data_IF_785835971917
#
_entry.id   IF_785835971917
#
_cell.length_a   1.000
_cell.length_b   1.000
_cell.length_c   1.000
_cell.angle_alpha   90.00
_cell.angle_beta   90.00
_cell.angle_gamma   90.00
#
_symmetry.space_group_name_H-M   'P 1'
#
loop_
_entity.id
_entity.type
_entity.pdbx_description
1 polymer ?
#
# COMPACT_ATOMS: atom_id res chain seq x y z
N UNK A 1 8.63 -53.80 20.39
CA UNK A 1 9.10 -52.74 20.34
C UNK A 1 8.46 -51.99 18.76
N UNK A 2 7.53 -51.71 18.22
CA UNK A 2 7.63 -51.00 16.69
C UNK A 2 6.33 -50.34 16.66
N UNK A 3 6.20 -49.12 17.65
CA UNK A 3 5.54 -47.57 17.14
C UNK A 3 6.54 -46.67 17.71
N UNK A 4 7.89 -46.59 16.73
CA UNK A 4 8.78 -45.21 16.67
C UNK A 4 8.44 -44.28 15.33
N UNK A 5 8.05 -45.30 13.89
CA UNK A 5 8.13 -44.77 12.82
C UNK A 5 7.37 -43.42 12.42
N UNK A 6 6.33 -43.27 12.80
CA UNK A 6 5.09 -42.65 12.10
C UNK A 6 4.67 -41.24 12.58
N UNK A 7 5.14 -41.02 14.19
CA UNK A 7 4.85 -39.78 14.42
C UNK A 7 5.80 -38.48 14.37
N UNK A 8 7.12 -39.12 13.60
CA UNK A 8 7.77 -38.30 12.84
C UNK A 8 7.49 -37.08 11.78
N UNK A 9 6.64 -38.25 10.77
CA UNK A 9 6.27 -37.50 9.34
C UNK A 9 4.96 -36.62 10.10
N UNK A 10 4.01 -37.35 10.74
CA UNK A 10 3.20 -36.05 10.79
C UNK A 10 3.75 -34.42 11.80
N UNK A 11 4.73 -34.55 12.64
CA UNK A 11 4.93 -33.70 13.10
C UNK A 11 5.99 -32.83 11.53
N UNK A 12 6.55 -33.28 10.97
CA UNK A 12 7.43 -33.08 9.98
C UNK A 12 6.57 -32.24 9.10
N UNK A 13 4.93 -32.82 8.87
CA UNK A 13 3.81 -32.09 7.90
C UNK A 13 3.36 -30.57 8.83
N UNK A 14 3.06 -30.71 10.08
CA UNK A 14 2.29 -29.90 10.97
C UNK A 14 3.67 -28.65 10.69
N UNK A 15 4.95 -28.63 11.30
CA UNK A 15 6.16 -27.91 11.00
C UNK A 15 6.18 -27.53 9.65
N UNK A 16 5.83 -28.05 8.76
CA UNK A 16 5.42 -27.32 7.13
C UNK A 16 4.35 -26.61 7.12
N UNK A 17 3.41 -26.89 7.28
CA UNK A 17 1.89 -25.96 7.54
C UNK A 17 2.24 -24.85 8.24
N UNK A 18 3.02 -24.93 9.42
CA UNK A 18 3.38 -23.67 10.31
C UNK A 18 4.58 -22.60 9.66
N UNK A 19 5.17 -23.47 8.94
CA UNK A 19 6.19 -22.41 8.34
C UNK A 19 5.86 -21.67 6.75
N UNK A 20 4.65 -22.34 6.16
CA UNK A 20 3.77 -21.09 5.48
C UNK A 20 3.13 -20.28 5.93
N UNK A 21 2.91 -20.02 7.49
CA UNK A 21 2.14 -18.98 7.75
C UNK A 21 2.73 -17.75 7.89
N UNK A 22 4.55 -17.90 8.25
CA UNK A 22 5.51 -17.55 8.36
C UNK A 22 6.19 -16.40 7.28
N UNK A 23 5.74 -17.41 6.17
CA UNK A 23 5.91 -16.96 5.02
C UNK A 23 4.68 -15.81 4.20
N UNK A 24 4.22 -14.96 5.17
CA UNK A 24 3.60 -14.02 4.88
C UNK A 24 4.60 -12.82 4.71
N UNK A 25 4.87 -12.57 3.33
CA UNK A 25 5.53 -11.50 2.95
C UNK A 25 5.46 -10.37 3.89
N UNK A 26 6.80 -10.02 4.37
CA UNK A 26 6.46 -8.73 5.92
C UNK A 26 6.42 -7.60 4.99
N UNK A 27 4.90 -7.16 5.04
CA UNK A 27 4.25 -6.21 4.36
C UNK A 27 5.25 -5.23 5.21
N UNK A 28 5.93 -4.33 4.05
CA UNK A 28 6.49 -2.99 4.77
C UNK A 28 5.31 -2.19 5.66
N UNK A 29 5.33 -1.97 6.84
CA UNK A 29 4.99 -1.51 7.28
C UNK A 29 4.09 0.34 7.39
N UNK A 30 3.68 -0.16 6.12
CA UNK A 30 2.70 1.17 5.37
C UNK A 30 1.15 1.21 6.20
N UNK A 31 1.24 2.65 5.97
CA UNK A 31 -0.12 3.11 6.71
C UNK A 31 -1.22 2.56 5.29
N UNK A 32 -2.19 1.99 6.08
CA UNK A 32 -3.45 1.13 5.02
C UNK A 32 -4.99 2.39 5.81
N UNK A 33 -5.80 2.03 5.44
CA UNK A 33 -7.38 2.75 5.22
C UNK A 33 -7.56 2.59 6.98
N UNK A 34 -7.09 1.25 7.55
CA UNK A 34 -7.25 1.25 9.05
C UNK A 34 -6.74 2.48 9.93
N UNK A 35 -5.33 2.58 9.82
CA UNK A 35 -4.70 3.08 10.38
C UNK A 35 -5.00 4.48 9.56
N UNK A 36 -5.12 5.06 8.68
CA UNK A 36 -5.39 6.76 7.74
C UNK A 36 -6.83 6.62 8.79
N UNK A 37 -7.78 6.18 8.93
CA UNK A 37 -9.05 6.23 9.73
C UNK A 37 -8.79 7.29 10.99
N UNK A 38 -7.76 6.46 11.40
CA UNK A 38 -7.32 6.50 13.22
C UNK A 38 -6.80 7.82 13.51
N UNK A 39 -6.22 8.76 12.50
CA UNK A 39 -5.25 9.41 12.72
C UNK A 39 -5.43 10.59 12.45
N UNK A 40 -5.13 11.97 13.30
CA UNK A 40 -5.45 13.40 12.93
C UNK A 40 -5.61 13.59 11.32
N UNK A 41 -6.01 14.97 11.54
CA UNK A 41 -6.30 15.69 9.98
C UNK A 41 -4.57 15.98 9.59
N UNK A 42 -3.96 16.66 10.53
CA UNK A 42 -2.16 16.79 10.75
C UNK A 42 -1.56 15.56 10.32
N UNK A 43 -1.57 14.65 10.97
CA UNK A 43 -1.22 12.90 10.69
C UNK A 43 -0.98 12.74 9.47
N UNK A 44 -2.54 13.14 8.44
CA UNK A 44 -2.23 13.37 6.72
C UNK A 44 -2.23 13.97 6.30
N UNK A 45 -2.04 15.22 6.67
CA UNK A 45 -1.19 16.15 6.12
C UNK A 45 0.12 15.77 6.03
N UNK A 46 0.92 15.26 7.38
CA UNK A 46 2.23 14.77 7.03
C UNK A 46 2.86 13.77 6.61
N UNK A 47 1.82 12.88 6.30
CA UNK A 47 2.18 11.46 5.69
C UNK A 47 2.19 12.02 3.73
N UNK A 48 1.27 12.79 3.72
CA UNK A 48 1.43 13.47 2.01
C UNK A 48 2.24 14.29 1.78
N UNK A 49 2.86 15.27 3.00
CA UNK A 49 3.89 16.12 2.72
C UNK A 49 5.50 14.99 2.55
N UNK A 50 5.21 13.91 3.32
CA UNK A 50 6.40 12.92 3.51
C UNK A 50 6.53 12.24 2.37
N UNK A 51 5.51 12.00 1.39
CA UNK A 51 6.14 10.97 0.11
C UNK A 51 5.91 12.53 -1.00
N UNK A 52 5.44 13.46 -1.22
CA UNK A 52 6.07 14.40 -1.64
C UNK A 52 7.39 14.83 -1.63
N UNK A 53 8.30 14.35 -0.47
CA UNK A 53 9.26 14.80 -0.14
C UNK A 53 10.31 13.47 -0.96
N UNK A 54 10.18 12.69 -0.44
CA UNK A 54 10.96 11.68 -0.49
C UNK A 54 10.63 11.27 -2.39
N UNK A 55 9.62 11.86 -2.90
CA UNK A 55 9.56 11.77 -4.43
C UNK A 55 10.52 13.30 -5.15
N UNK A 56 10.24 14.47 -4.18
CA UNK A 56 11.59 15.32 -4.61
C UNK A 56 13.13 14.63 -4.79
N UNK A 57 13.08 13.73 -3.53
CA UNK A 57 14.54 13.54 -3.35
C UNK A 57 15.13 12.50 -4.01
N UNK A 58 14.04 11.34 -4.54
CA UNK A 58 14.65 10.31 -5.47
C UNK A 58 15.06 11.40 -6.93
N UNK A 59 13.95 12.16 -7.33
CA UNK A 59 14.46 12.99 -8.69
C UNK A 59 15.56 13.63 -8.64
N UNK A 60 15.80 14.33 -7.83
CA UNK A 60 16.66 14.66 -7.47
C UNK A 60 18.69 13.92 -7.55
N UNK A 61 18.18 12.88 -6.76
CA UNK A 61 19.57 12.17 -6.50
C UNK A 61 19.71 10.95 -7.58
N UNK A 62 18.65 11.09 -8.76
CA UNK A 62 18.47 10.71 -9.93
C UNK A 62 19.35 11.32 -11.03
N UNK A 63 19.26 12.86 -10.82
CA UNK A 63 19.39 13.31 -11.74
C UNK A 63 17.96 13.46 -12.90
N UNK A 64 17.17 13.53 -12.19
CA UNK A 64 15.62 13.35 -13.18
C UNK A 64 15.45 12.07 -14.04
N UNK A 65 15.98 10.90 -13.59
CA UNK A 65 15.86 10.23 -14.45
C UNK A 65 15.45 8.61 -13.45
N UNK A 66 14.68 9.30 -12.20
CA UNK A 66 13.89 7.88 -11.36
C UNK A 66 13.03 7.10 -12.02
N UNK A 67 12.66 6.26 -12.01
CA UNK A 67 11.16 5.28 -12.80
C UNK A 67 10.10 5.71 -12.00
N UNK A 68 9.05 5.49 -12.71
CA UNK A 68 7.54 4.97 -12.24
C UNK A 68 7.07 6.24 -11.55
N UNK A 69 7.33 6.00 -9.72
CA UNK A 69 6.35 6.27 -9.18
C UNK A 69 6.64 7.88 -8.46
N UNK A 70 8.02 8.29 -8.10
CA UNK A 70 8.62 9.46 -7.73
C UNK A 70 8.59 10.39 -8.83
N UNK A 71 8.14 10.05 -10.10
CA UNK A 71 7.94 11.26 -10.91
C UNK A 71 6.84 11.16 -10.98
N UNK A 72 5.85 10.59 -10.75
CA UNK A 72 4.20 10.37 -11.21
C UNK A 72 3.54 11.37 -10.10
N UNK A 73 4.26 11.02 -8.98
CA UNK A 73 4.15 12.08 -7.65
C UNK A 73 4.34 13.67 -8.07
N UNK A 74 5.79 13.81 -8.05
CA UNK A 74 6.01 15.08 -8.30
C UNK A 74 5.36 15.94 -9.30
N UNK A 75 4.92 15.06 -10.52
CA UNK A 75 4.40 15.53 -11.54
C UNK A 75 3.07 15.95 -11.57
N UNK A 76 2.04 14.86 -10.96
CA UNK A 76 0.91 15.47 -10.59
C UNK A 76 0.24 15.81 -9.09
N UNK A 77 1.14 15.42 -7.91
CA UNK A 77 0.49 15.96 -6.81
C UNK A 77 0.53 17.93 -6.59
N UNK A 78 1.79 17.70 -7.29
CA UNK A 78 2.10 19.53 -7.37
C UNK A 78 0.77 20.56 -7.81
N UNK A 79 -0.20 19.84 -8.88
CA UNK A 79 -0.99 20.40 -9.10
C UNK A 79 -2.45 20.28 -8.25
N UNK A 80 -2.29 19.82 -7.09
CA UNK A 80 -2.99 19.18 -5.80
C UNK A 80 -2.58 20.30 -4.75
N UNK A 81 -3.48 20.54 -3.49
CA UNK A 81 -3.53 20.97 -2.49
C UNK A 81 -3.68 19.27 -1.63
N UNK A 82 -2.78 19.24 -0.81
CA UNK A 82 -2.82 18.34 0.34
C UNK A 82 -4.14 18.19 0.99
N UNK A 83 -4.93 18.91 1.16
CA UNK A 83 -6.56 18.71 1.39
C UNK A 83 -7.44 18.01 0.42
N UNK A 84 -7.01 18.07 -0.82
CA UNK A 84 -7.93 17.50 -2.06
C UNK A 84 -7.56 16.21 -1.85
N UNK A 85 -5.91 15.77 -1.65
CA UNK A 85 -5.13 14.89 -1.81
C UNK A 85 -6.00 14.07 -0.57
N UNK A 86 -6.14 14.38 0.93
CA UNK A 86 -6.50 13.67 1.42
C UNK A 86 -7.98 13.40 1.53
N UNK A 87 -8.56 14.21 0.60
CA UNK A 87 -10.07 14.36 0.50
C UNK A 87 -10.40 12.89 -0.56
N UNK A 88 -9.34 12.88 -1.24
CA UNK A 88 -9.52 11.65 -2.59
C UNK A 88 -9.41 10.24 -1.76
N UNK A 89 -8.85 10.12 -1.08
CA UNK A 89 -8.42 9.06 0.15
C UNK A 89 -9.45 8.42 0.71
N UNK A 90 -9.78 9.29 1.54
CA UNK A 90 -11.12 9.27 2.79
C UNK A 90 -12.14 8.99 1.91
N UNK A 91 -12.06 9.67 0.54
CA UNK A 91 -13.67 9.18 -0.63
C UNK A 91 -13.39 7.52 -1.03
N UNK A 92 -12.21 7.19 -0.86
CA UNK A 92 -12.11 5.49 -1.47
C UNK A 92 -11.90 4.84 -0.01
N UNK A 93 -11.62 5.16 1.03
CA UNK A 93 -12.08 3.79 1.87
C UNK A 93 -13.84 4.15 2.15
N UNK A 94 -14.20 5.51 2.18
CA UNK A 94 -15.35 5.14 2.57
C UNK A 94 -16.07 4.07 1.49
N UNK A 95 -16.06 4.49 -0.11
CA UNK A 95 -16.88 3.70 -0.94
C UNK A 95 -16.22 2.65 -0.99
N UNK A 96 -14.98 2.14 -0.45
CA UNK A 96 -14.85 0.56 -0.88
C UNK A 96 -14.36 0.43 0.95
N UNK A 97 -15.03 -0.02 1.89
CA UNK A 97 -14.87 -0.76 2.71
C UNK A 97 -14.17 -2.29 2.81
N UNK A 98 -14.33 -2.99 1.84
CA UNK A 98 -13.41 -4.35 1.53
C UNK A 98 -12.05 -4.09 1.00
N UNK A 99 -11.36 -2.84 0.81
CA UNK A 99 -10.42 -2.33 0.42
C UNK A 99 -9.65 -1.60 1.94
N UNK A 100 -9.64 -1.66 2.77
CA UNK A 100 -9.20 -1.27 4.08
C UNK A 100 -7.36 -1.51 4.00
N UNK A 101 -7.47 -2.76 3.67
CA UNK A 101 -5.47 -3.18 3.54
C UNK A 101 -4.89 -2.70 2.77
N UNK A 102 -5.29 -2.18 1.58
CA UNK A 102 -4.78 -1.18 0.49
C UNK A 102 -3.69 0.01 0.85
N UNK A 103 -3.10 0.05 0.90
CA UNK A 103 -1.85 1.13 1.21
C UNK A 103 -2.31 2.13 0.95
N UNK A 104 -2.16 3.54 1.93
CA UNK A 104 -2.27 4.88 1.02
C UNK A 104 -1.62 5.43 -0.06
N UNK A 105 -0.35 5.02 0.07
CA UNK A 105 0.76 5.17 -1.17
C UNK A 105 -0.22 4.95 -2.35
N UNK A 106 -0.65 4.03 -2.44
CA UNK A 106 -0.86 2.93 -3.31
C UNK A 106 -2.49 3.91 -4.40
N UNK A 107 -3.13 4.08 -3.02
CA UNK A 107 -4.59 4.78 -3.06
C UNK A 107 -4.03 5.97 -3.93
N UNK A 108 -3.43 7.05 -2.99
CA UNK A 108 -2.72 8.77 -3.63
C UNK A 108 -2.43 8.11 -5.36
N UNK A 109 -1.44 6.85 -5.62
CA UNK A 109 -1.22 6.62 -6.85
C UNK A 109 -2.73 6.60 -7.87
N UNK A 110 -3.17 5.59 -7.49
CA UNK A 110 -4.44 5.23 -8.48
C UNK A 110 -5.45 6.67 -8.54
N UNK A 111 -6.00 7.19 -7.47
CA UNK A 111 -6.92 8.44 -7.35
C UNK A 111 -6.27 9.67 -7.51
N UNK A 112 -4.64 9.94 -7.24
CA UNK A 112 -4.57 11.03 -7.55
C UNK A 112 -3.15 11.38 -8.80
N UNK A 113 -3.40 10.24 -9.40
CA UNK A 113 -2.61 10.13 -10.47
C UNK A 113 -2.99 9.55 -11.74
N UNK A 114 -2.39 10.15 -13.12
CA UNK A 114 -2.64 9.02 -13.84
C UNK A 114 -1.90 7.61 -14.52
N UNK A 115 -0.54 7.59 -13.41
CA UNK A 115 0.10 6.55 -14.01
C UNK A 115 -0.46 5.27 -13.95
N UNK A 116 -0.90 5.02 -12.95
CA UNK A 116 -1.71 3.78 -11.96
C UNK A 116 -2.85 3.91 -12.74
N UNK A 117 -3.79 3.35 -13.63
CA UNK A 117 -5.34 3.36 -13.77
C UNK A 117 -5.95 3.23 -12.66
N UNK A 118 -7.41 3.83 -12.43
CA UNK A 118 -8.26 3.61 -11.12
C UNK A 118 -8.77 1.87 -11.65
N UNK A 119 -8.69 1.19 -10.42
CA UNK A 119 -8.91 0.30 -10.18
C UNK A 119 -10.66 -0.07 -11.06
N UNK A 120 -10.67 -0.77 -12.11
CA UNK A 120 -11.73 -0.85 -12.53
C UNK A 120 -12.87 -1.80 -11.80
N UNK A 121 -13.81 -1.13 -11.23
CA UNK A 121 -15.00 -1.85 -10.64
C UNK A 121 -15.01 -3.32 -11.56
N UNK A 122 -15.15 -4.30 -10.16
CA UNK A 122 -15.21 -5.65 -10.56
C UNK A 122 -16.69 -5.54 -11.02
N UNK A 123 -17.29 -5.86 -12.14
CA UNK A 123 -18.53 -5.86 -13.05
C UNK A 123 -18.72 -4.93 -14.01
N UNK A 124 -18.01 -4.15 -14.77
CA UNK A 124 -17.82 -3.68 -15.55
C UNK A 124 -17.60 -4.43 -16.35
N UNK A 125 -18.78 -4.32 -17.52
CA UNK A 125 -18.82 -5.60 -18.89
C UNK A 125 -17.72 -4.44 -19.76
N UNK A 126 -17.15 -5.10 -20.34
CA UNK A 126 -15.64 -4.25 -21.54
C UNK A 126 -16.24 -4.02 -22.40
#
# INVERSE_FOLDING_TARGET
>A
MRLKGKGWIAGLVLLLVLATAALAAEKAFLWDGTRWSQVSYDGKAGYIFGIGNLADFELAASGGKAVCISRAFADELKNKTVAQIIEQVDKFYKENPGKMQTSVIEVVLRQCTTVCPPEVKSGGKK
#
